data_IF_571092804628
#
_entry.id   IF_571092804628
#
_cell.length_a   1.000
_cell.length_b   1.000
_cell.length_c   1.000
_cell.angle_alpha   90.00
_cell.angle_beta   90.00
_cell.angle_gamma   90.00
#
_symmetry.space_group_name_H-M   'P 1'
#
loop_
_entity.id
_entity.type
_entity.pdbx_description
1 polymer ?
#
# COMPACT_ATOMS: atom_id res chain seq x y z
N UNK A 1 19.70 4.48 23.31
CA UNK A 1 19.84 5.91 22.72
C UNK A 1 19.90 5.23 20.70
N UNK A 2 18.68 5.21 20.63
CA UNK A 2 18.20 4.78 19.34
C UNK A 2 18.49 5.97 18.11
N UNK A 3 20.10 5.67 17.26
CA UNK A 3 19.93 7.31 16.93
C UNK A 3 19.15 7.43 15.88
N UNK A 4 18.48 8.80 16.11
CA UNK A 4 17.44 9.57 15.34
C UNK A 4 17.64 9.24 13.98
N UNK A 5 18.88 8.84 13.49
CA UNK A 5 19.79 9.39 12.09
C UNK A 5 19.88 8.23 11.33
N UNK A 6 19.25 7.12 11.62
CA UNK A 6 19.49 6.14 10.86
C UNK A 6 18.29 6.27 9.48
N UNK A 7 18.91 6.62 7.90
CA UNK A 7 18.19 6.52 7.05
C UNK A 7 17.25 5.61 6.85
N UNK A 8 15.76 6.39 6.06
CA UNK A 8 14.86 5.55 5.92
C UNK A 8 14.81 4.53 5.29
N UNK A 9 14.57 3.08 5.32
CA UNK A 9 14.73 1.99 4.32
C UNK A 9 14.05 2.19 2.72
N UNK A 10 14.97 2.13 1.66
CA UNK A 10 14.91 2.16 0.24
C UNK A 10 12.78 1.95 0.07
N UNK A 11 12.21 1.22 -0.02
CA UNK A 11 10.71 1.40 -0.03
C UNK A 11 10.39 2.40 0.40
N UNK A 12 10.57 3.03 1.81
CA UNK A 12 9.87 3.93 2.69
C UNK A 12 10.25 5.20 1.89
N UNK A 13 11.80 5.19 1.47
CA UNK A 13 12.05 6.99 0.88
C UNK A 13 11.58 6.89 -0.42
N UNK A 14 11.10 5.83 -1.24
CA UNK A 14 10.81 5.83 -2.71
C UNK A 14 9.04 6.26 -2.86
N UNK A 15 8.05 5.98 -1.30
CA UNK A 15 7.17 6.24 -1.56
C UNK A 15 6.82 7.19 -1.05
N UNK A 16 7.51 8.05 -0.12
CA UNK A 16 7.44 9.32 -0.04
C UNK A 16 7.73 10.46 -0.84
N UNK A 17 8.61 9.98 -1.81
CA UNK A 17 9.40 11.09 -3.14
C UNK A 17 8.77 10.36 -4.14
N UNK A 18 7.60 10.10 -4.33
CA UNK A 18 6.50 9.94 -5.02
C UNK A 18 5.82 10.97 -5.23
N UNK A 19 6.21 12.19 -5.94
CA UNK A 19 5.59 13.47 -6.19
C UNK A 19 5.40 13.65 -7.55
N UNK A 20 4.32 13.85 -8.64
CA UNK A 20 4.01 13.83 -9.46
C UNK A 20 4.36 12.98 -10.92
N UNK A 21 2.77 13.06 -11.20
CA UNK A 21 2.47 12.46 -12.94
C UNK A 21 2.96 11.61 -13.66
N UNK A 22 1.97 10.27 -13.88
CA UNK A 22 2.16 9.17 -14.38
C UNK A 22 2.92 9.37 -15.81
N UNK A 23 4.50 9.24 -16.14
CA UNK A 23 5.00 8.72 -17.58
C UNK A 23 4.26 7.66 -17.82
N UNK A 24 3.48 8.26 -18.95
CA UNK A 24 2.83 6.89 -19.88
C UNK A 24 4.38 6.33 -20.26
N UNK A 25 4.89 5.62 -19.69
CA UNK A 25 6.32 4.73 -19.78
C UNK A 25 5.88 3.52 -20.76
N UNK A 26 6.25 3.20 -22.03
CA UNK A 26 5.69 2.01 -23.03
C UNK A 26 6.61 1.00 -22.00
N UNK A 27 6.46 0.38 -20.54
CA UNK A 27 7.53 -0.65 -20.11
C UNK A 27 6.72 -1.22 -18.97
N UNK A 28 8.01 -2.05 -18.40
CA UNK A 28 7.66 -2.14 -17.02
C UNK A 28 7.80 -1.56 -15.87
N UNK A 29 7.14 -1.27 -14.85
CA UNK A 29 6.72 -0.02 -14.22
C UNK A 29 6.94 -0.64 -12.65
N UNK A 30 7.00 -0.08 -11.82
CA UNK A 30 6.64 -0.63 -10.44
C UNK A 30 5.55 -0.55 -10.45
N UNK A 31 4.44 0.12 -10.35
CA UNK A 31 3.17 0.14 -10.11
C UNK A 31 2.50 -1.13 -10.95
N UNK A 32 2.65 -1.01 -12.17
CA UNK A 32 2.55 -2.32 -12.76
C UNK A 32 3.19 -3.36 -12.02
N UNK A 33 4.20 -3.71 -11.34
CA UNK A 33 4.64 -4.74 -11.01
C UNK A 33 3.72 -4.98 -9.73
N UNK A 34 3.52 -3.99 -9.05
CA UNK A 34 3.16 -3.68 -7.40
C UNK A 34 0.96 -4.65 -8.03
N UNK A 35 0.83 -3.76 -8.99
CA UNK A 35 -0.83 -4.70 -9.23
C UNK A 35 -0.81 -5.72 -9.24
N UNK A 36 0.20 -6.46 -10.32
CA UNK A 36 0.07 -7.31 -10.52
C UNK A 36 0.68 -8.48 -9.17
N UNK A 37 1.14 -8.00 -7.84
CA UNK A 37 1.30 -8.67 -7.26
C UNK A 37 0.38 -8.88 -6.03
N UNK A 38 -0.43 -7.32 -5.97
CA UNK A 38 -1.23 -7.30 -5.45
C UNK A 38 -2.91 -8.19 -5.75
N UNK A 39 -2.94 -8.41 -7.16
CA UNK A 39 -3.79 -9.55 -7.83
C UNK A 39 -3.33 -10.61 -7.36
N UNK A 40 -2.11 -11.43 -7.06
CA UNK A 40 -1.47 -12.47 -7.23
C UNK A 40 -1.84 -12.62 -5.68
N UNK A 41 -1.84 -12.03 -4.55
CA UNK A 41 -1.90 -12.22 -3.36
C UNK A 41 -3.19 -12.10 -3.09
N UNK A 42 -4.57 -11.34 -3.59
CA UNK A 42 -5.55 -11.53 -3.49
C UNK A 42 -5.95 -12.94 -3.99
N UNK A 43 -6.02 -13.49 -5.30
CA UNK A 43 -6.48 -14.68 -5.69
C UNK A 43 -5.66 -15.94 -4.82
N UNK A 44 -3.88 -15.79 -4.49
CA UNK A 44 -3.51 -17.29 -4.17
C UNK A 44 -3.16 -16.66 -2.80
N UNK A 45 -3.40 -15.90 -2.13
CA UNK A 45 -3.11 -15.56 -0.93
C UNK A 45 -0.82 -15.23 -1.15
N UNK A 46 -0.72 -14.62 -0.06
CA UNK A 46 0.74 -13.73 0.50
C UNK A 46 1.91 -15.11 -0.34
N UNK A 47 1.49 -16.06 0.88
CA UNK A 47 2.61 -16.84 0.98
C UNK A 47 2.44 -17.89 -0.72
N UNK A 48 1.46 -17.32 -1.40
CA UNK A 48 1.59 -18.21 -3.02
C UNK A 48 2.95 -17.04 -3.72
N UNK A 49 3.12 -15.44 -3.54
CA UNK A 49 3.78 -14.27 -3.85
C UNK A 49 5.16 -15.07 -4.20
N UNK A 50 5.28 -14.97 -4.99
CA UNK A 50 6.85 -15.51 -5.56
C UNK A 50 7.16 -14.37 -6.56
N UNK A 51 9.30 -14.17 -6.47
CA UNK A 51 9.38 -13.31 -7.58
C UNK A 51 9.29 -13.74 -8.98
N UNK A 52 9.29 -14.97 -8.73
CA UNK A 52 9.14 -15.93 -9.86
C UNK A 52 8.22 -16.24 -10.88
N UNK A 53 7.07 -16.62 -10.04
CA UNK A 53 5.59 -16.41 -10.49
C UNK A 53 4.92 -15.41 -10.58
N UNK A 54 5.59 -14.07 -10.35
CA UNK A 54 5.24 -12.94 -10.51
C UNK A 54 5.55 -12.52 -12.27
N UNK A 55 6.94 -12.70 -12.27
CA UNK A 55 7.72 -12.59 -13.37
C UNK A 55 7.09 -13.34 -14.83
N UNK A 56 6.38 -14.89 -14.36
CA UNK A 56 5.72 -15.09 -15.28
C UNK A 56 3.94 -14.48 -15.87
N UNK A 57 3.68 -14.02 -14.37
CA UNK A 57 2.35 -13.45 -14.68
C UNK A 57 2.64 -12.29 -15.86
N UNK A 58 3.94 -11.59 -15.36
CA UNK A 58 4.24 -10.43 -16.19
C UNK A 58 4.58 -10.59 -17.60
N UNK A 59 4.75 -12.11 -18.22
CA UNK A 59 5.41 -12.32 -19.19
C UNK A 59 6.82 -11.74 -19.12
N UNK A 60 7.76 -11.45 -18.27
CA UNK A 60 9.61 -11.28 -17.77
C UNK A 60 10.00 -11.89 -17.74
N UNK A 61 11.47 -11.87 -17.36
CA UNK A 61 12.01 -12.33 -16.74
C UNK A 61 12.64 -11.73 -15.37
N UNK A 62 13.07 -12.24 -14.05
CA UNK A 62 12.81 -12.26 -12.49
C UNK A 62 13.93 -10.65 -12.52
N UNK A 63 15.03 -10.96 -13.45
CA UNK A 63 16.32 -9.88 -13.36
C UNK A 63 15.09 -8.23 -13.51
N UNK A 64 14.56 -8.44 -14.60
CA UNK A 64 13.53 -7.14 -14.88
C UNK A 64 12.71 -7.04 -14.24
N UNK A 65 12.29 -7.49 -13.35
CA UNK A 65 11.31 -7.31 -11.91
C UNK A 65 12.46 -6.29 -10.35
N UNK A 66 14.01 -7.33 -10.44
CA UNK A 66 15.22 -6.71 -9.87
C UNK A 66 14.97 -5.44 -10.17
N UNK A 67 15.26 -4.63 -11.28
CA UNK A 67 15.77 -3.18 -11.36
C UNK A 67 14.47 -2.34 -10.90
N UNK A 68 13.40 -2.63 -10.40
CA UNK A 68 12.47 -2.16 -9.84
C UNK A 68 11.89 -2.33 -8.12
N UNK A 69 12.18 -3.56 -8.14
CA UNK A 69 12.36 -3.69 -6.69
C UNK A 69 13.14 -4.55 -6.23
N UNK A 70 14.24 -4.29 -5.32
CA UNK A 70 15.16 -5.05 -4.61
C UNK A 70 14.88 -6.27 -4.11
N UNK A 71 13.78 -6.63 -3.39
CA UNK A 71 13.61 -7.80 -2.72
C UNK A 71 11.93 -8.42 -2.41
N UNK A 72 11.67 -9.10 -2.21
CA UNK A 72 10.12 -9.87 -1.88
C UNK A 72 9.39 -8.71 -0.88
N UNK A 73 10.17 -8.67 0.52
CA UNK A 73 10.09 -7.64 1.54
C UNK A 73 9.65 -6.25 1.10
N UNK A 74 10.60 -5.29 -0.01
CA UNK A 74 10.26 -4.18 -0.35
C UNK A 74 8.82 -4.34 -1.64
N UNK A 75 8.56 -5.61 -2.15
CA UNK A 75 7.81 -5.71 -2.89
C UNK A 75 6.74 -5.72 -1.94
N UNK A 76 6.14 -5.88 -0.94
CA UNK A 76 5.47 -6.34 0.18
C UNK A 76 5.33 -4.72 0.34
N UNK A 77 6.11 -3.98 0.52
CA UNK A 77 5.86 -2.55 1.44
C UNK A 77 5.22 -1.80 0.26
N UNK A 78 5.33 -2.05 -0.42
CA UNK A 78 4.95 -1.47 -1.71
C UNK A 78 3.39 -1.70 -1.96
N UNK A 79 3.48 -2.89 -2.02
CA UNK A 79 1.85 -3.59 -1.73
C UNK A 79 0.99 -2.77 -0.97
N UNK A 80 1.73 -3.04 0.40
CA UNK A 80 0.67 -2.46 1.42
C UNK A 80 0.53 -1.41 1.69
N UNK A 81 1.39 0.01 1.09
CA UNK A 81 0.89 1.37 0.20
C UNK A 81 -0.38 1.29 -0.69
N UNK A 82 -0.39 0.19 -1.57
CA UNK A 82 -0.70 0.69 -2.91
C UNK A 82 -2.17 -0.02 -2.51
N UNK A 83 -2.79 -0.73 -2.07
CA UNK A 83 -3.82 -1.85 -1.83
C UNK A 83 -4.96 -1.36 -0.90
N UNK A 84 -4.54 -0.70 -0.35
CA UNK A 84 -5.74 -0.06 0.42
C UNK A 84 -6.54 1.22 -0.43
N UNK A 85 -5.96 1.80 -1.43
CA UNK A 85 -6.32 2.60 -2.37
C UNK A 85 -6.31 4.32 -1.61
N UNK A 86 -6.61 5.17 -2.41
CA UNK A 86 -7.21 6.63 -1.73
C UNK A 86 -7.81 6.60 -0.47
N UNK A 87 -7.76 6.97 0.45
CA UNK A 87 -8.62 6.92 1.61
C UNK A 87 -10.07 7.88 1.29
N UNK A 88 -10.84 7.20 2.10
CA UNK A 88 -12.53 7.72 1.85
C UNK A 88 -12.45 9.14 2.07
N UNK A 89 -13.55 9.86 1.41
CA UNK A 89 -13.93 11.14 1.90
C UNK A 89 -14.81 11.03 2.90
N UNK A 90 -15.16 11.90 3.99
CA UNK A 90 -16.33 12.20 4.82
C UNK A 90 -17.39 12.35 4.08
N UNK A 91 -18.38 12.02 4.71
CA UNK A 91 -19.80 11.99 4.04
C UNK A 91 -19.80 14.07 4.10
N UNK A 92 -20.52 14.76 3.55
CA UNK A 92 -21.05 16.32 3.73
C UNK A 92 -21.27 15.65 5.05
N UNK A 93 -21.41 17.17 5.66
CA UNK A 93 -22.23 17.40 7.11
C UNK A 93 -21.80 16.08 7.89
N UNK A 94 -21.26 15.21 7.81
CA UNK A 94 -21.38 14.11 8.77
C UNK A 94 -20.80 14.55 10.05
N UNK A 95 -21.33 14.34 11.40
CA UNK A 95 -20.75 14.18 12.50
C UNK A 95 -19.38 13.78 12.71
N UNK A 96 -18.42 13.52 13.70
CA UNK A 96 -17.48 12.10 14.10
C UNK A 96 -17.91 11.09 14.06
N UNK A 97 -19.08 10.80 14.16
CA UNK A 97 -19.37 9.62 14.07
C UNK A 97 -19.55 8.81 13.08
N UNK A 98 -20.64 9.60 12.53
CA UNK A 98 -20.94 8.91 10.83
C UNK A 98 -19.56 9.05 9.92
N UNK A 99 -18.13 9.99 10.40
CA UNK A 99 -17.22 9.89 9.60
C UNK A 99 -16.53 8.72 9.86
N UNK A 100 -16.64 8.04 10.98
CA UNK A 100 -15.70 7.28 11.73
C UNK A 100 -16.42 6.08 11.06
N UNK A 101 -17.69 5.98 10.91
CA UNK A 101 -18.35 4.93 10.62
C UNK A 101 -18.23 4.33 9.31
N UNK A 102 -17.77 5.20 8.02
CA UNK A 102 -17.76 5.35 7.32
C UNK A 102 -16.20 5.14 6.59
N UNK A 103 -15.46 5.55 7.36
CA UNK A 103 -13.87 5.31 7.31
C UNK A 103 -13.85 3.63 7.68
N UNK A 104 -14.24 3.17 9.00
CA UNK A 104 -13.92 1.72 9.36
C UNK A 104 -14.81 0.95 8.59
N UNK A 105 -16.19 1.39 7.82
CA UNK A 105 -16.92 0.66 6.67
C UNK A 105 -15.58 0.32 5.22
N UNK A 106 -15.16 1.40 4.91
CA UNK A 106 -14.53 1.19 3.67
C UNK A 106 -12.94 0.91 4.30
N UNK A 107 -12.61 0.78 5.19
CA UNK A 107 -10.98 0.28 5.64
C UNK A 107 -11.91 -1.77 6.25
N UNK A 108 -12.92 -1.99 6.17
CA UNK A 108 -13.29 -3.46 6.16
C UNK A 108 -13.29 -3.92 4.77
N UNK A 109 -14.32 -3.20 3.87
CA UNK A 109 -13.76 -3.58 2.73
C UNK A 109 -12.62 -3.60 1.96
N UNK A 110 -11.42 -2.73 2.55
CA UNK A 110 -10.00 -3.23 2.12
C UNK A 110 -9.68 -4.47 2.98
N UNK A 111 -9.46 -4.70 3.95
CA UNK A 111 -9.16 -6.22 4.82
C UNK A 111 -10.25 -7.16 3.86
N UNK A 112 -11.45 -7.08 3.57
CA UNK A 112 -12.30 -8.37 2.57
C UNK A 112 -11.92 -8.55 1.49
N UNK A 113 -11.33 -7.38 1.04
CA UNK A 113 -10.92 -7.23 -0.55
C UNK A 113 -9.21 -8.03 -0.44
N UNK A 114 -8.35 -7.49 0.43
CA UNK A 114 -6.80 -7.66 0.64
C UNK A 114 -6.23 -8.74 1.66
N UNK A 115 -6.94 -10.06 2.11
CA UNK A 115 -6.56 -10.36 3.15
C UNK A 115 -5.80 -10.49 3.99
N UNK A 116 -4.66 -11.14 2.74
CA UNK A 116 -3.16 -11.07 3.07
C UNK A 116 -2.77 -9.32 3.79
N UNK A 117 -3.33 -8.34 4.01
CA UNK A 117 -2.68 -7.21 4.89
C UNK A 117 -2.66 -7.70 6.13
N UNK A 118 -3.65 -8.34 6.34
CA UNK A 118 -3.37 -8.17 8.38
C UNK A 118 -2.53 -9.37 8.81
N UNK A 119 -1.96 -10.45 7.43
CA UNK A 119 -0.72 -10.88 7.57
C UNK A 119 0.58 -10.10 7.89
N UNK A 120 0.67 -9.04 7.22
CA UNK A 120 1.60 -8.16 6.51
C UNK A 120 1.82 -7.22 7.73
N UNK A 121 0.66 -7.05 8.74
CA UNK A 121 0.13 -6.46 10.35
C UNK A 121 1.41 -6.06 11.22
N UNK A 122 1.82 -7.04 11.16
CA UNK A 122 3.23 -7.25 12.19
C UNK A 122 4.16 -6.35 11.84
N UNK A 123 4.84 -5.87 10.96
CA UNK A 123 5.46 -4.98 10.24
C UNK A 123 5.63 -3.46 11.35
N UNK A 124 4.74 -3.21 12.35
CA UNK A 124 5.05 -1.96 13.20
C UNK A 124 4.25 -1.06 12.71
N UNK A 125 4.18 0.12 12.98
CA UNK A 125 3.45 1.37 12.90
C UNK A 125 3.45 1.91 11.62
N UNK A 126 2.22 2.83 11.04
CA UNK A 126 1.98 3.18 9.71
C UNK A 126 3.26 3.97 9.32
N UNK A 127 4.14 3.58 8.35
CA UNK A 127 5.38 4.39 7.82
C UNK A 127 5.08 5.03 6.06
N UNK A 128 3.88 4.57 5.61
CA UNK A 128 4.30 4.47 3.94
C UNK A 128 3.05 5.53 4.05
N UNK A 129 3.16 6.28 2.88
CA UNK A 129 2.08 7.71 2.83
C UNK A 129 0.64 6.78 2.73
N UNK A 130 0.15 5.64 1.92
CA UNK A 130 -0.90 5.58 2.55
C UNK A 130 -1.48 4.75 3.23
N UNK A 131 -0.64 4.67 4.21
CA UNK A 131 -1.30 3.87 5.40
C UNK A 131 -1.53 5.37 6.40
N UNK A 132 -0.94 6.28 5.87
CA UNK A 132 -0.94 7.25 7.09
C UNK A 132 -2.06 8.61 6.55
N UNK A 133 -2.08 8.45 4.79
CA UNK A 133 -3.47 9.12 4.29
C UNK A 133 -4.79 8.36 4.79
N UNK A 134 -4.80 7.34 5.29
CA UNK A 134 -5.66 6.73 5.91
C UNK A 134 -5.88 7.21 7.48
N UNK A 135 -5.08 6.95 8.27
CA UNK A 135 -4.90 7.53 9.47
C UNK A 135 -5.54 8.92 9.35
N UNK A 136 -4.73 10.13 8.53
CA UNK A 136 -5.49 11.66 8.83
C UNK A 136 -6.72 11.76 8.48
N UNK A 137 -7.17 10.40 7.49
CA UNK A 137 -8.58 10.81 7.00
C UNK A 137 -9.66 10.36 8.51
N UNK A 138 -8.63 9.18 9.61
CA UNK A 138 -9.76 8.98 10.44
C UNK A 138 -9.70 10.08 11.58
N UNK A 139 -8.48 10.33 11.69
CA UNK A 139 -8.12 12.13 12.86
C UNK A 139 -8.85 13.06 11.84
N UNK A 140 -9.28 13.48 10.71
CA UNK A 140 -10.09 14.32 10.15
C UNK A 140 -11.58 14.13 10.39
N UNK A 141 -11.69 12.81 10.50
CA UNK A 141 -13.42 12.42 11.03
C UNK A 141 -13.55 12.46 12.23
N UNK A 142 -12.43 12.19 12.97
CA UNK A 142 -12.25 13.04 14.35
C UNK A 142 -12.54 14.46 14.84
N UNK A 143 -12.54 15.41 14.11
CA UNK A 143 -12.92 16.85 14.34
C UNK A 143 -13.31 17.29 13.96
N UNK A 144 -14.61 16.45 13.27
CA UNK A 144 -15.72 16.76 13.08
C UNK A 144 -16.88 17.04 13.82
N UNK A 145 -17.50 18.20 14.02
CA UNK A 145 -18.24 18.28 15.17
C UNK A 145 -18.99 17.12 15.30
N UNK A 146 -19.65 16.94 16.75
CA UNK A 146 -20.54 16.23 17.16
C UNK A 146 -22.18 16.30 16.82
#
# INVERSE_FOLDING_TARGET
>A
MTSADAPLPRALRLLWQQDAEPRRSRGLTRETIVAAAVELADDDGLAALSMARLAEKLGCGTMSLYRHVANKDELVTFMLAAAPGPAPSAPVDANWRTALENWAGALWDVYHRHPWVLQCASAGLPADPGQLAWLDAALAGLSAPA
#
